data_IF_206471936400
#
_entry.id   IF_206471936400
#
_cell.length_a   1.000
_cell.length_b   1.000
_cell.length_c   1.000
_cell.angle_alpha   90.00
_cell.angle_beta   90.00
_cell.angle_gamma   90.00
#
_symmetry.space_group_name_H-M   'P 1'
#
loop_
_entity.id
_entity.type
_entity.pdbx_description
1 polymer ?
#
# COMPACT_ATOMS: atom_id res chain seq x y z
N UNK A 1 2.97 -28.32 -4.44
CA UNK A 1 2.12 -27.68 -4.53
C UNK A 1 2.13 -26.56 -5.55
N UNK A 2 1.60 -26.38 -6.58
CA UNK A 2 1.52 -25.46 -7.75
C UNK A 2 0.97 -24.59 -7.49
N UNK A 3 0.93 -23.24 -7.27
CA UNK A 3 -0.23 -21.96 -7.40
C UNK A 3 -0.67 -21.77 -8.67
N UNK A 4 -1.71 -21.54 -8.98
CA UNK A 4 -2.61 -21.19 -10.57
C UNK A 4 -3.15 -19.95 -10.20
N UNK A 5 -2.45 -19.00 -9.93
CA UNK A 5 -2.69 -17.57 -10.43
C UNK A 5 -3.73 -17.72 -11.85
N UNK A 6 -4.73 -17.42 -12.36
CA UNK A 6 -5.65 -16.91 -12.93
C UNK A 6 -5.79 -15.46 -13.38
N UNK A 7 -5.75 -14.83 -14.03
CA UNK A 7 -6.05 -13.12 -14.46
C UNK A 7 -7.36 -13.85 -15.21
N UNK A 8 -8.39 -12.85 -15.27
CA UNK A 8 -9.26 -12.08 -16.34
C UNK A 8 -9.77 -10.73 -16.24
N UNK A 9 -8.34 -9.91 -17.24
CA UNK A 9 -10.13 -8.91 -17.59
C UNK A 9 -9.80 -8.68 -19.09
N UNK A 10 -11.07 -9.07 -19.59
CA UNK A 10 -11.26 -9.13 -21.22
C UNK A 10 -10.89 -7.87 -21.94
N UNK A 11 -10.16 -7.83 -23.08
CA UNK A 11 -10.31 -6.44 -24.08
C UNK A 11 -11.53 -6.94 -24.59
N UNK A 12 -12.24 -5.78 -24.55
CA UNK A 12 -12.82 -5.51 -25.83
C UNK A 12 -12.69 -4.93 -27.42
N UNK A 13 -12.63 -6.25 -28.24
CA UNK A 13 -12.24 -5.62 -29.68
C UNK A 13 -13.36 -4.83 -30.47
N UNK A 14 -13.16 -3.70 -30.82
CA UNK A 14 -13.66 -3.09 -32.13
C UNK A 14 -13.61 -3.47 -33.61
N UNK A 15 -13.65 -4.19 -34.11
CA UNK A 15 -13.44 -4.43 -35.21
C UNK A 15 -13.65 -2.61 -36.60
N UNK A 16 -13.29 -2.34 -37.25
CA UNK A 16 -12.98 -1.49 -38.34
C UNK A 16 -11.87 -1.83 -39.76
N UNK A 17 -12.36 -2.14 -40.97
CA UNK A 17 -11.71 -2.16 -42.32
C UNK A 17 -12.20 -1.10 -43.12
N UNK A 18 -11.68 -0.20 -43.36
CA UNK A 18 -11.84 0.66 -44.76
C UNK A 18 -10.37 0.69 -45.29
N UNK A 19 -10.34 0.94 -46.73
CA UNK A 19 -9.54 1.53 -47.48
C UNK A 19 -8.58 1.98 -47.89
N UNK A 20 -8.16 1.65 -48.96
CA UNK A 20 -6.29 2.23 -49.12
C UNK A 20 -6.79 3.43 -50.10
N UNK A 21 -5.55 4.72 -50.48
CA UNK A 21 -5.15 5.74 -50.84
C UNK A 21 -4.14 5.83 -50.73
N UNK A 22 -3.05 6.01 -52.23
CA UNK A 22 -1.91 6.21 -52.83
C UNK A 22 -1.26 7.05 -52.05
N UNK A 23 -0.10 7.53 -51.71
CA UNK A 23 1.52 8.29 -52.14
C UNK A 23 0.85 9.97 -51.85
N UNK A 24 1.31 10.39 -50.68
CA UNK A 24 2.01 11.71 -50.34
C UNK A 24 2.94 11.13 -49.70
N UNK A 25 3.95 11.89 -50.11
CA UNK A 25 5.47 12.17 -48.82
C UNK A 25 4.73 12.46 -47.48
N UNK A 26 4.75 11.63 -46.55
CA UNK A 26 4.81 11.55 -45.37
C UNK A 26 5.64 12.13 -44.43
N UNK A 27 6.26 12.97 -43.99
CA UNK A 27 7.09 13.54 -43.29
C UNK A 27 6.54 12.45 -41.74
N UNK A 28 7.90 11.46 -42.17
CA UNK A 28 7.76 10.85 -40.70
C UNK A 28 7.49 11.56 -39.37
N UNK A 29 6.38 11.59 -38.55
CA UNK A 29 5.91 12.17 -37.40
C UNK A 29 7.60 11.53 -36.36
N UNK A 30 8.03 13.09 -36.18
CA UNK A 30 9.06 13.26 -35.35
C UNK A 30 8.53 11.82 -34.27
N UNK A 31 9.21 11.06 -33.74
CA UNK A 31 9.34 10.50 -32.61
C UNK A 31 9.13 11.01 -31.71
N UNK A 32 8.02 11.66 -30.54
CA UNK A 32 7.86 12.24 -29.47
C UNK A 32 8.21 11.37 -28.77
N UNK A 33 9.55 11.93 -28.36
CA UNK A 33 10.76 11.49 -27.39
C UNK A 33 9.60 10.66 -25.86
N UNK A 34 10.06 9.59 -25.70
CA UNK A 34 9.76 8.82 -24.61
C UNK A 34 9.11 9.75 -23.07
N UNK A 35 7.76 8.85 -22.80
CA UNK A 35 7.39 10.34 -21.67
C UNK A 35 8.83 10.44 -20.42
N UNK A 36 8.92 11.47 -20.16
CA UNK A 36 9.59 12.23 -19.36
C UNK A 36 9.44 11.08 -17.99
N UNK A 37 10.71 10.59 -17.28
CA UNK A 37 10.51 10.32 -15.90
C UNK A 37 9.61 11.21 -15.17
N UNK A 38 8.62 10.34 -13.71
CA UNK A 38 7.94 10.88 -13.53
C UNK A 38 8.36 10.59 -11.93
N UNK A 39 9.24 11.85 -11.03
CA UNK A 39 9.71 11.81 -9.72
C UNK A 39 8.77 12.20 -8.84
N UNK A 40 8.54 11.12 -7.66
CA UNK A 40 8.28 11.58 -6.58
C UNK A 40 9.25 11.54 -5.36
N UNK A 41 8.56 12.14 -4.37
CA UNK A 41 9.73 12.61 -3.09
C UNK A 41 8.54 11.60 -1.83
N UNK A 42 8.50 10.53 -1.21
CA UNK A 42 8.47 10.05 -0.68
C UNK A 42 8.52 9.82 0.73
N UNK A 43 8.44 10.65 2.00
CA UNK A 43 8.54 10.12 3.36
C UNK A 43 7.22 9.89 4.06
N UNK A 44 7.44 9.25 5.48
CA UNK A 44 6.25 8.46 5.96
C UNK A 44 7.10 7.13 6.63
N UNK A 45 6.19 6.49 7.27
CA UNK A 45 6.08 5.19 8.16
C UNK A 45 5.32 4.10 7.99
N UNK A 46 5.55 3.02 8.30
CA UNK A 46 5.20 1.77 7.78
C UNK A 46 5.35 0.70 9.08
N UNK A 47 3.97 0.37 9.47
CA UNK A 47 4.09 -0.44 10.51
C UNK A 47 3.45 -1.71 10.10
N UNK A 48 3.76 -2.75 10.70
CA UNK A 48 2.60 -3.99 11.00
C UNK A 48 2.82 -5.15 12.34
N UNK A 49 1.79 -4.84 12.95
CA UNK A 49 2.02 -5.23 14.01
C UNK A 49 0.92 -6.86 14.52
N UNK A 50 0.83 -7.60 14.60
CA UNK A 50 0.05 -8.57 15.56
C UNK A 50 0.13 -9.13 17.50
N UNK A 51 -1.30 -9.10 17.24
CA UNK A 51 -1.25 -9.59 18.88
C UNK A 51 -2.29 -10.51 19.20
N UNK A 52 -2.55 -10.88 20.02
CA UNK A 52 -3.72 -12.02 20.55
C UNK A 52 -3.99 -11.90 22.10
N UNK A 53 -5.38 -11.61 22.72
CA UNK A 53 -6.02 -12.12 23.76
C UNK A 53 -7.41 -12.34 23.87
N UNK A 54 -7.90 -12.69 25.06
CA UNK A 54 -8.74 -13.31 25.15
C UNK A 54 -9.53 -14.19 24.02
N UNK A 55 -8.71 -14.76 23.28
CA UNK A 55 -9.33 -15.52 22.16
C UNK A 55 -9.46 -14.56 20.79
N UNK A 56 -9.27 -13.20 21.20
CA UNK A 56 -9.44 -12.32 19.97
C UNK A 56 -7.70 -12.00 19.27
N UNK A 57 -7.66 -12.71 18.41
CA UNK A 57 -6.03 -12.34 17.63
C UNK A 57 -6.03 -11.36 16.11
N UNK A 58 -5.60 -10.27 16.26
CA UNK A 58 -5.37 -8.67 15.61
C UNK A 58 -4.37 -8.40 14.88
N UNK A 59 -4.27 -9.02 13.59
CA UNK A 59 -3.43 -7.66 12.85
C UNK A 59 -3.65 -6.60 12.18
N UNK A 60 -2.97 -6.24 12.67
CA UNK A 60 -2.67 -4.34 11.91
C UNK A 60 -1.57 -3.76 10.92
N UNK A 61 -1.90 -3.41 9.61
CA UNK A 61 -0.70 -2.61 9.04
C UNK A 61 -0.83 -0.97 8.25
N UNK A 62 -0.51 0.24 9.28
CA UNK A 62 -0.63 1.18 8.67
C UNK A 62 0.63 1.73 8.25
N UNK A 63 0.31 2.67 7.40
CA UNK A 63 1.01 2.90 6.40
C UNK A 63 0.60 4.37 6.06
N UNK A 64 1.82 5.71 5.84
CA UNK A 64 1.56 7.03 5.90
C UNK A 64 2.07 7.71 4.99
N UNK A 65 2.28 8.11 3.80
CA UNK A 65 3.07 8.27 3.07
C UNK A 65 2.31 9.88 2.11
N UNK A 66 3.45 10.76 2.52
CA UNK A 66 3.64 12.60 2.12
C UNK A 66 3.04 12.69 0.61
N UNK A 67 2.98 11.46 -0.14
CA UNK A 67 2.87 11.99 -1.21
C UNK A 67 1.15 11.54 -2.04
N UNK A 68 0.92 10.36 -1.14
CA UNK A 68 -0.17 9.20 -1.11
C UNK A 68 -1.03 9.33 -0.61
N UNK A 69 -0.86 9.86 0.68
CA UNK A 69 -1.90 9.54 1.98
C UNK A 69 -1.66 8.97 2.86
N UNK A 70 -2.17 8.38 3.45
CA UNK A 70 -2.81 6.91 4.36
C UNK A 70 -2.95 5.79 4.08
N UNK A 71 -3.37 4.51 4.80
CA UNK A 71 -3.58 3.57 4.33
C UNK A 71 -3.83 2.55 5.94
N UNK A 72 -4.88 2.18 6.01
CA UNK A 72 -5.20 1.57 7.71
C UNK A 72 -5.63 -0.29 6.99
N UNK A 73 -5.24 -0.98 7.65
CA UNK A 73 -5.90 -2.38 7.81
C UNK A 73 -5.93 -3.36 8.88
N UNK A 74 -6.80 -3.78 9.37
CA UNK A 74 -6.95 -4.55 10.48
C UNK A 74 -7.76 -6.09 9.91
N UNK A 75 -7.11 -7.18 10.02
CA UNK A 75 -7.65 -8.31 10.21
C UNK A 75 -8.09 -8.91 11.55
N UNK A 76 -8.97 -9.44 12.13
CA UNK A 76 -9.41 -9.84 13.54
C UNK A 76 -10.03 -11.39 13.34
N UNK A 77 -9.62 -12.48 13.73
CA UNK A 77 -9.78 -13.45 14.44
C UNK A 77 -10.41 -13.67 15.48
N UNK A 78 -11.62 -14.49 15.85
CA UNK A 78 -12.14 -15.11 16.75
C UNK A 78 -12.87 -16.24 16.82
N UNK A 79 -13.41 -16.76 17.98
CA UNK A 79 -14.07 -18.25 17.91
C UNK A 79 -15.32 -18.25 16.87
N UNK A 80 -16.31 -16.63 17.06
CA UNK A 80 -17.21 -16.60 16.74
C UNK A 80 -17.12 -15.93 14.88
N UNK A 81 -16.06 -16.12 14.57
CA UNK A 81 -15.90 -15.29 12.70
C UNK A 81 -14.29 -14.47 12.74
N UNK A 82 -14.83 -14.53 11.45
CA UNK A 82 -13.23 -13.61 10.80
C UNK A 82 -14.00 -11.97 10.82
N UNK A 83 -13.14 -11.03 11.51
CA UNK A 83 -13.69 -9.23 11.05
C UNK A 83 -12.58 -8.80 10.60
N UNK A 84 -12.49 -7.40 9.75
CA UNK A 84 -11.95 -6.77 9.06
C UNK A 84 -12.63 -5.23 8.83
N UNK A 85 -11.79 -4.47 8.70
CA UNK A 85 -11.51 -2.83 8.03
C UNK A 85 -10.47 -2.19 7.47
N UNK A 86 -10.59 -1.67 6.78
CA UNK A 86 -9.46 -0.65 6.36
C UNK A 86 -9.79 0.85 5.23
N UNK A 87 -9.20 1.92 5.20
CA UNK A 87 -9.28 2.67 4.75
C UNK A 87 -7.78 2.90 3.68
N UNK A 88 -8.06 3.54 2.49
CA UNK A 88 -7.27 4.70 1.97
C UNK A 88 -7.06 4.32 0.23
N UNK A 89 -5.99 5.49 -0.05
CA UNK A 89 -5.33 6.53 0.16
C UNK A 89 -6.45 7.73 0.40
N UNK A 90 -6.28 7.67 1.83
CA UNK A 90 -6.77 9.10 2.63
C UNK A 90 -5.76 10.09 3.06
N UNK A 91 -6.36 11.60 3.50
CA UNK A 91 -5.76 12.55 4.51
C UNK A 91 -6.04 12.41 5.41
N UNK A 92 -5.13 10.97 5.95
CA UNK A 92 -5.53 10.88 7.34
C UNK A 92 -3.85 10.89 8.26
N UNK A 93 -3.82 11.50 9.34
CA UNK A 93 -2.78 11.32 10.33
C UNK A 93 -2.75 10.29 11.54
N UNK A 94 -1.98 9.04 10.81
CA UNK A 94 -1.93 7.87 11.50
C UNK A 94 -0.39 8.31 12.37
N UNK A 95 0.79 8.45 12.39
CA UNK A 95 1.81 8.73 12.83
C UNK A 95 1.95 10.24 13.08
N UNK A 96 1.97 10.62 14.24
CA UNK A 96 2.62 12.10 14.34
C UNK A 96 3.14 12.13 15.66
N UNK A 97 4.55 12.79 15.55
CA UNK A 97 4.89 13.69 17.04
C UNK A 97 5.56 11.91 18.03
N UNK A 98 5.78 10.97 17.17
CA UNK A 98 5.69 9.82 18.24
C UNK A 98 4.67 9.03 18.50
N UNK A 99 3.97 9.30 18.13
CA UNK A 99 2.12 8.66 18.51
C UNK A 99 1.53 7.82 17.21
N UNK A 100 0.74 6.85 17.17
CA UNK A 100 -0.17 6.36 16.78
C UNK A 100 -1.10 6.23 17.16
N UNK A 101 -1.82 6.26 16.21
CA UNK A 101 -3.28 6.74 16.22
C UNK A 101 -4.29 6.14 14.70
N UNK A 102 -5.35 5.01 14.72
CA UNK A 102 -6.36 5.11 14.05
C UNK A 102 -7.28 4.61 14.53
N UNK A 103 -8.50 4.90 13.58
CA UNK A 103 -10.05 4.50 13.89
C UNK A 103 -10.04 3.61 13.13
N UNK A 104 -10.81 2.90 12.69
CA UNK A 104 -10.52 1.68 11.73
C UNK A 104 -12.66 1.06 11.91
N UNK A 105 -13.31 1.19 11.53
CA UNK A 105 -14.65 0.30 11.14
C UNK A 105 -14.05 -0.94 10.59
N UNK A 106 -14.98 -1.79 11.84
CA UNK A 106 -15.07 -3.13 11.57
C UNK A 106 -16.20 -3.80 10.94
N UNK A 107 -15.79 -4.55 9.96
CA UNK A 107 -17.27 -5.27 9.56
C UNK A 107 -16.94 -7.32 9.81
N UNK A 108 -18.23 -7.77 9.68
CA UNK A 108 -17.72 -9.22 10.07
C UNK A 108 -17.29 -9.88 8.40
N UNK A 109 -16.32 -10.38 8.18
CA UNK A 109 -16.34 -11.47 7.06
C UNK A 109 -16.83 -12.36 6.42
N UNK A 110 -18.21 -12.06 6.46
CA UNK A 110 -19.27 -13.33 6.02
C UNK A 110 -20.37 -12.74 4.42
N UNK A 111 -21.13 -13.46 4.54
CA UNK A 111 -22.09 -12.59 3.67
C UNK A 111 -23.02 -11.85 4.39
N UNK A 112 -23.14 -11.25 5.29
CA UNK A 112 -24.19 -10.44 5.94
C UNK A 112 -23.28 -9.57 6.06
N UNK A 113 -21.50 -8.94 5.93
CA UNK A 113 -20.85 -7.49 6.22
C UNK A 113 -21.35 -6.73 7.13
N UNK A 114 -22.16 -7.40 8.12
CA UNK A 114 -22.58 -7.06 9.60
C UNK A 114 -21.87 -5.66 10.43
N UNK A 115 -21.65 -4.46 10.60
CA UNK A 115 -20.79 -3.84 11.15
C UNK A 115 -20.96 -3.92 12.49
N UNK A 116 -19.44 -4.34 13.25
CA UNK A 116 -18.84 -4.83 14.31
C UNK A 116 -18.29 -3.59 14.87
N UNK A 117 -18.61 -2.32 14.98
CA UNK A 117 -17.76 -1.30 15.79
C UNK A 117 -16.50 -0.90 15.15
N UNK A 118 -15.45 -0.44 15.71
CA UNK A 118 -14.48 0.14 15.33
C UNK A 118 -13.52 -0.71 15.94
N UNK A 119 -12.34 -0.67 15.57
CA UNK A 119 -10.94 -1.25 15.65
C UNK A 119 -10.34 -0.04 16.26
N UNK A 120 -10.09 0.80 17.35
CA UNK A 120 -9.17 1.77 17.95
C UNK A 120 -7.69 1.87 18.23
N UNK A 121 -6.76 1.70 17.42
CA UNK A 121 -5.24 1.87 17.47
C UNK A 121 -4.64 2.52 18.26
N UNK A 122 -4.23 2.44 19.56
CA UNK A 122 -3.34 3.78 20.05
C UNK A 122 -1.90 2.91 20.16
N UNK A 123 -0.36 3.78 20.27
CA UNK A 123 0.29 3.67 20.45
C UNK A 123 1.80 4.74 20.58
N UNK A 124 2.78 4.51 20.85
CA UNK A 124 3.87 5.36 20.40
C UNK A 124 4.73 4.81 20.06
N UNK A 125 5.79 5.22 19.00
CA UNK A 125 7.17 5.05 17.95
C UNK A 125 8.14 6.25 18.75
N UNK A 126 9.44 5.13 18.35
CA UNK A 126 10.88 6.11 18.57
C UNK A 126 11.54 5.30 17.23
N UNK A 127 12.63 6.20 16.77
CA UNK A 127 13.77 6.14 16.30
C UNK A 127 14.60 4.83 17.05
N UNK A 128 14.52 3.78 16.21
CA UNK A 128 15.56 2.03 16.70
C UNK A 128 16.81 2.18 15.78
N UNK A 129 17.77 2.53 15.63
CA UNK A 129 19.09 2.62 15.16
C UNK A 129 19.18 3.96 14.43
N UNK A 130 20.30 3.62 13.25
CA UNK A 130 20.53 4.16 12.17
C UNK A 130 19.71 3.84 11.19
N UNK A 131 19.54 4.94 10.11
CA UNK A 131 18.79 5.16 8.68
C UNK A 131 19.50 3.82 7.99
N UNK A 132 19.09 2.98 6.93
CA UNK A 132 19.59 2.01 5.95
C UNK A 132 18.83 2.68 4.73
N UNK A 133 20.29 2.57 4.26
CA UNK A 133 19.50 3.22 2.27
C UNK A 133 18.91 1.82 2.23
N UNK A 134 18.47 2.35 0.78
CA UNK A 134 17.07 1.64 0.29
C UNK A 134 17.75 1.79 -1.39
N UNK A 135 17.87 0.52 -2.15
CA UNK A 135 17.63 1.12 -4.00
C UNK A 135 17.32 -0.21 -4.47
N UNK A 136 16.17 -0.16 -5.37
CA UNK A 136 15.33 -1.02 -5.42
C UNK A 136 15.06 -0.66 -7.23
N UNK A 137 14.79 -1.61 -7.99
CA UNK A 137 14.44 -1.34 -9.42
C UNK A 137 13.92 -2.43 -9.93
N UNK A 138 12.25 -2.38 -10.16
CA UNK A 138 11.03 -3.12 -10.45
C UNK A 138 10.35 -2.55 -11.70
N UNK A 139 10.99 -3.79 -12.49
CA UNK A 139 10.02 -3.80 -13.99
C UNK A 139 8.92 -3.89 -13.65
N UNK A 140 7.55 -3.38 -14.16
CA UNK A 140 6.09 -3.81 -14.10
C UNK A 140 6.17 -4.23 -15.11
N UNK A 141 5.09 -5.29 -15.27
CA UNK A 141 4.59 -6.53 -16.50
C UNK A 141 4.12 -5.68 -17.55
N UNK A 142 4.09 -3.85 -17.74
CA UNK A 142 3.89 -3.12 -18.89
C UNK A 142 5.08 -1.96 -19.50
N UNK A 143 6.51 -2.92 -19.20
CA UNK A 143 7.46 -2.58 -19.55
C UNK A 143 8.30 -0.93 -18.59
N UNK A 144 6.84 -1.07 -17.76
CA UNK A 144 7.58 0.86 -17.00
C UNK A 144 8.95 -0.40 -16.12
N UNK A 145 9.89 0.72 -15.19
CA UNK A 145 10.77 0.87 -14.53
C UNK A 145 10.43 1.95 -13.16
N UNK A 146 10.53 1.10 -12.18
CA UNK A 146 10.21 1.98 -10.63
C UNK A 146 11.72 1.62 -10.29
N UNK A 147 12.02 3.12 -9.97
CA UNK A 147 13.28 3.04 -9.59
C UNK A 147 13.17 3.50 -8.00
N UNK A 148 13.08 3.33 -6.83
CA UNK A 148 13.31 3.93 -5.45
C UNK A 148 14.98 3.59 -4.92
N UNK A 149 14.93 4.59 -4.35
CA UNK A 149 16.25 5.38 -3.69
C UNK A 149 15.90 6.21 -2.52
N UNK A 150 16.44 5.53 -1.08
CA UNK A 150 16.47 6.68 -0.29
C UNK A 150 16.91 5.55 0.91
N UNK A 151 16.06 5.82 2.09
CA UNK A 151 16.13 5.46 3.41
C UNK A 151 15.36 4.51 4.04
N UNK A 152 15.29 3.60 4.75
CA UNK A 152 14.60 3.11 5.78
C UNK A 152 15.29 3.69 7.48
N UNK A 153 14.50 4.04 8.14
CA UNK A 153 15.26 4.25 9.82
C UNK A 153 14.03 3.17 10.73
N UNK A 154 14.63 2.19 10.94
CA UNK A 154 13.98 1.35 11.80
C UNK A 154 13.57 2.32 13.39
N UNK A 155 12.15 1.42 13.58
CA UNK A 155 11.18 2.00 14.40
C UNK A 155 11.22 0.86 15.82
N UNK A 156 11.16 1.47 17.12
CA UNK A 156 10.99 0.73 18.27
C UNK A 156 8.92 1.52 18.49
N UNK A 157 8.15 0.33 18.20
CA UNK A 157 6.89 0.53 18.31
C UNK A 157 6.35 0.04 19.32
N UNK A 158 5.28 0.51 20.47
CA UNK A 158 4.44 0.21 21.11
C UNK A 158 3.30 -0.09 21.05
N UNK A 159 2.15 -0.86 20.96
CA UNK A 159 0.82 -0.08 20.25
C UNK A 159 -0.02 -1.28 21.09
N UNK A 160 -1.26 -0.88 21.11
CA UNK A 160 -2.96 -1.31 21.56
C UNK A 160 -3.62 -1.52 20.39
N UNK A 161 -4.67 -1.94 20.53
CA UNK A 161 -6.00 -2.22 19.75
C UNK A 161 -6.69 -2.91 20.48
N UNK A 162 -7.82 -1.51 20.54
CA UNK A 162 -8.89 -1.84 21.57
C UNK A 162 -10.62 -2.42 19.88
N UNK A 163 -10.44 -3.75 19.99
CA UNK A 163 -12.01 -4.02 19.36
C UNK A 163 -12.68 -5.09 20.35
N UNK A 164 -13.96 -5.11 19.27
CA UNK A 164 -15.03 -6.35 20.06
C UNK A 164 -14.68 -6.35 21.63
N UNK A 165 -15.01 -5.57 22.46
CA UNK A 165 -14.93 -5.11 23.50
C UNK A 165 -13.77 -5.76 24.42
N UNK A 166 -12.27 -6.06 23.69
CA UNK A 166 -10.86 -6.66 24.09
C UNK A 166 -10.19 -5.53 23.51
N UNK A 167 -9.03 -5.03 24.78
CA UNK A 167 -7.79 -5.03 24.47
C UNK A 167 -6.80 -5.70 23.89
N UNK A 168 -6.14 -5.13 23.07
CA UNK A 168 -5.00 -6.65 22.55
C UNK A 168 -3.40 -5.57 22.34
N UNK A 169 -2.92 -6.55 23.07
CA UNK A 169 -1.18 -5.56 22.87
C UNK A 169 -0.82 -6.20 21.51
N UNK A 170 0.20 -4.95 20.97
CA UNK A 170 0.24 -5.65 19.71
C UNK A 170 2.07 -5.86 19.35
N UNK A 171 2.59 -6.74 18.95
CA UNK A 171 3.87 -6.60 18.41
C UNK A 171 4.34 -6.38 16.99
N UNK A 172 4.99 -5.34 16.95
CA UNK A 172 5.34 -4.81 15.81
C UNK A 172 6.78 -5.20 15.09
N UNK A 173 6.25 -6.28 14.05
CA UNK A 173 7.54 -7.16 13.24
C UNK A 173 8.18 -6.08 12.26
N UNK A 174 7.76 -5.59 11.34
CA UNK A 174 7.65 -4.22 10.81
C UNK A 174 7.57 -3.16 11.06
N UNK A 175 8.52 -1.83 11.49
CA UNK A 175 8.62 -0.61 11.75
C UNK A 175 9.26 0.19 11.35
N UNK A 176 9.28 1.03 10.60
CA UNK A 176 10.27 2.22 9.96
C UNK A 176 9.69 3.15 9.74
N UNK A 177 10.57 4.16 9.60
CA UNK A 177 10.72 5.85 8.89
C UNK A 177 10.99 5.55 7.53
N UNK A 178 10.40 5.81 6.44
CA UNK A 178 11.20 5.84 5.25
C UNK A 178 10.92 7.41 4.81
N UNK A 179 12.39 7.60 3.87
CA UNK A 179 12.72 8.94 3.28
C UNK A 179 13.20 8.55 1.85
N UNK A 180 12.33 8.52 0.62
CA UNK A 180 12.28 8.06 -0.37
C UNK A 180 12.18 8.50 -1.59
N UNK A 181 13.47 8.70 -2.76
CA UNK A 181 12.89 9.47 -4.28
C UNK A 181 12.36 8.33 -4.84
N UNK A 182 11.11 8.04 -5.56
CA UNK A 182 10.70 7.32 -6.55
C UNK A 182 10.95 7.83 -7.93
N UNK A 183 11.82 6.90 -8.80
CA UNK A 183 11.21 7.66 -10.35
C UNK A 183 10.50 6.43 -11.15
N UNK A 184 9.49 7.13 -11.97
CA UNK A 184 8.62 6.04 -13.05
C UNK A 184 9.09 6.03 -14.00
N UNK A 185 9.48 5.32 -15.32
CA UNK A 185 10.10 5.44 -16.27
C UNK A 185 9.37 4.69 -17.03
N UNK A 186 8.40 5.36 -18.18
CA UNK A 186 7.25 4.68 -18.95
C UNK A 186 8.64 4.21 -19.90
N UNK A 187 8.28 2.79 -20.72
CA UNK A 187 9.10 1.83 -21.81
C UNK A 187 8.81 3.01 -23.02
N UNK A 188 10.05 3.85 -23.46
CA UNK A 188 10.47 4.46 -24.63
C UNK A 188 9.71 3.88 -25.63
N UNK A 189 8.33 4.13 -26.83
CA UNK A 189 7.92 3.22 -27.84
C UNK A 189 8.92 3.28 -28.92
N UNK A 190 10.16 2.21 -28.98
CA UNK A 190 11.28 2.96 -29.85
C UNK A 190 10.13 2.37 -31.35
#
# INVERSE_FOLDING_TARGET
>A
MRTITRVALACLIGAGAVASTAGTAQAAPAAEGGSKPVKSVEKGYALACAGQSAGVFVAVDLYQNSAFGSHASVSIETPDGEYGGGYGPEDTTLFSDGTIAADIPVRKLDDTAEPAGDAVISGAYSAAGTPKPVHEVIEDPAGHYVITKGTNTPLRATATVNVLGTTVPLSCSTAFAFDLTVWRLAPGRG
#
